data_IF_724088298970
#
_entry.id   IF_724088298970
#
_cell.length_a   1.000
_cell.length_b   1.000
_cell.length_c   1.000
_cell.angle_alpha   90.00
_cell.angle_beta   90.00
_cell.angle_gamma   90.00
#
_symmetry.space_group_name_H-M   'P 1'
#
loop_
_entity.id
_entity.type
_entity.pdbx_description
1 polymer ?
#
# COMPACT_ATOMS: atom_id res chain seq x y z
N UNK A 1 23.61 -35.53 -1.30
CA UNK A 1 23.53 -34.50 -2.18
C UNK A 1 22.67 -33.82 -1.80
N UNK A 2 22.37 -32.06 -0.68
CA UNK A 2 21.00 -31.76 -0.63
C UNK A 2 20.50 -31.16 -1.79
N UNK A 3 19.18 -31.88 -1.54
CA UNK A 3 18.30 -31.04 -2.52
C UNK A 3 18.30 -29.64 -2.39
N UNK A 4 18.18 -29.36 -3.58
CA UNK A 4 18.24 -27.73 -3.46
C UNK A 4 16.65 -27.20 -2.81
N UNK A 5 16.72 -26.24 -2.05
CA UNK A 5 15.74 -25.82 -1.05
C UNK A 5 14.35 -25.84 -1.57
N UNK A 6 14.69 -25.15 -3.26
CA UNK A 6 13.37 -25.25 -4.16
C UNK A 6 12.70 -26.97 -5.01
N UNK A 7 13.85 -27.30 -4.75
CA UNK A 7 13.65 -28.98 -4.93
C UNK A 7 12.68 -29.58 -4.28
N UNK A 8 12.91 -28.97 -2.55
CA UNK A 8 12.13 -29.86 -1.55
C UNK A 8 10.76 -29.33 -1.51
N UNK A 9 10.97 -28.17 -1.39
CA UNK A 9 9.13 -26.76 -1.70
C UNK A 9 8.61 -27.27 -2.96
N UNK A 10 9.19 -27.38 -3.86
CA UNK A 10 8.50 -28.26 -5.16
C UNK A 10 7.71 -29.89 -4.92
N UNK A 11 8.75 -30.91 -4.49
CA UNK A 11 7.81 -31.90 -3.76
C UNK A 11 7.00 -31.82 -2.78
N UNK A 12 7.20 -31.50 -1.91
CA UNK A 12 5.64 -30.58 -0.70
C UNK A 12 5.24 -30.18 -1.22
N UNK A 13 4.53 -28.83 -2.08
CA UNK A 13 3.39 -28.40 -2.69
C UNK A 13 2.86 -29.12 -3.66
N UNK A 14 3.73 -29.94 -4.79
CA UNK A 14 3.09 -31.18 -5.87
C UNK A 14 2.45 -32.09 -4.92
N UNK A 15 2.81 -32.19 -3.90
CA UNK A 15 1.92 -33.78 -2.94
C UNK A 15 0.86 -32.49 -2.71
N UNK A 16 0.72 -31.56 -1.65
CA UNK A 16 -0.58 -31.04 -1.28
C UNK A 16 -1.47 -30.64 -3.17
N UNK A 17 -0.94 -30.32 -4.14
CA UNK A 17 -1.97 -30.39 -5.09
C UNK A 17 -2.56 -31.48 -5.54
N UNK A 18 -1.35 -33.00 -5.45
CA UNK A 18 -2.16 -33.98 -6.32
C UNK A 18 -2.96 -34.24 -5.01
N UNK A 19 -3.05 -34.63 -3.87
CA UNK A 19 -3.86 -34.77 -2.59
C UNK A 19 -5.01 -34.01 -2.88
N UNK A 20 -5.03 -32.78 -3.54
CA UNK A 20 -6.48 -31.54 -3.57
C UNK A 20 -7.17 -32.40 -4.78
N UNK A 21 -6.61 -32.80 -5.47
CA UNK A 21 -7.40 -32.70 -6.87
C UNK A 21 -7.49 -34.76 -6.80
N UNK A 22 -7.19 -35.33 -5.62
CA UNK A 22 -7.58 -36.93 -5.93
C UNK A 22 -9.25 -36.26 -4.66
N UNK A 23 -8.76 -35.59 -3.53
CA UNK A 23 -10.09 -35.52 -2.67
C UNK A 23 -11.28 -34.46 -3.78
N UNK A 24 -11.20 -33.67 -4.78
CA UNK A 24 -12.04 -32.80 -5.50
C UNK A 24 -12.33 -33.90 -6.60
N UNK A 25 -11.88 -35.24 -7.22
CA UNK A 25 -12.44 -35.85 -7.90
C UNK A 25 -13.15 -36.95 -6.90
N UNK A 26 -13.13 -37.14 -5.80
CA UNK A 26 -14.11 -38.26 -4.71
C UNK A 26 -14.46 -36.99 -3.81
N UNK A 27 -15.06 -36.13 -3.78
CA UNK A 27 -15.37 -35.12 -2.86
C UNK A 27 -17.00 -35.44 -2.17
N UNK A 28 -17.52 -36.94 -2.84
CA UNK A 28 -18.77 -37.29 -2.08
C UNK A 28 -18.37 -38.13 -1.12
N UNK A 29 -17.12 -38.75 -1.13
CA UNK A 29 -16.77 -39.72 0.36
C UNK A 29 -16.11 -39.02 1.19
N UNK A 30 -16.30 -37.84 1.19
CA UNK A 30 -15.88 -37.37 2.57
C UNK A 30 -17.16 -36.31 2.77
N UNK A 31 -17.65 -36.57 4.35
CA UNK A 31 -18.63 -35.50 4.57
C UNK A 31 -17.97 -33.89 4.81
N UNK A 32 -18.03 -32.98 3.89
CA UNK A 32 -17.69 -31.66 4.46
C UNK A 32 -18.27 -31.00 5.40
N UNK A 33 -17.62 -30.94 6.73
CA UNK A 33 -17.94 -29.95 7.85
C UNK A 33 -17.38 -28.45 7.75
N UNK A 34 -17.67 -27.50 8.40
CA UNK A 34 -16.47 -26.50 7.94
C UNK A 34 -14.83 -26.74 8.73
N UNK A 35 -15.47 -27.36 10.05
CA UNK A 35 -13.91 -27.89 11.01
C UNK A 35 -12.72 -29.27 10.38
N UNK A 36 -13.82 -29.87 9.13
CA UNK A 36 -12.92 -30.79 9.14
C UNK A 36 -12.40 -30.22 7.48
N UNK A 37 -12.31 -29.22 6.80
CA UNK A 37 -12.34 -27.99 5.74
C UNK A 37 -10.68 -27.33 6.33
N UNK A 38 -10.88 -27.27 8.04
CA UNK A 38 -10.07 -26.72 8.75
C UNK A 38 -8.63 -27.77 9.08
N UNK A 39 -9.22 -28.96 9.40
CA UNK A 39 -8.03 -29.99 9.95
C UNK A 39 -7.32 -30.02 8.90
N UNK A 40 -8.06 -30.65 7.60
CA UNK A 40 -7.62 -30.29 6.30
C UNK A 40 -6.26 -29.48 5.61
N UNK A 41 -6.82 -28.52 5.71
CA UNK A 41 -6.07 -27.50 5.61
C UNK A 41 -4.45 -27.55 6.38
N UNK A 42 -4.64 -27.67 7.90
CA UNK A 42 -3.97 -28.23 8.99
C UNK A 42 -3.01 -29.10 8.34
N UNK A 43 -3.32 -30.16 7.62
CA UNK A 43 -2.54 -31.21 7.60
C UNK A 43 -2.05 -31.22 6.36
N UNK A 44 -2.61 -31.16 5.53
CA UNK A 44 -1.69 -30.49 4.23
C UNK A 44 -0.83 -29.69 4.33
N UNK A 45 -0.69 -28.32 5.54
CA UNK A 45 0.16 -27.75 6.05
C UNK A 45 1.68 -28.47 7.09
N UNK A 46 1.06 -30.13 7.50
CA UNK A 46 1.77 -30.33 8.69
C UNK A 46 3.12 -30.83 7.58
N UNK A 47 3.60 -31.07 6.57
CA UNK A 47 4.80 -31.35 6.13
C UNK A 47 5.73 -30.46 5.80
N UNK A 48 4.91 -29.10 5.45
CA UNK A 48 5.21 -27.58 5.19
C UNK A 48 5.95 -27.09 6.58
N UNK A 49 5.29 -27.47 7.48
CA UNK A 49 5.46 -26.99 8.86
C UNK A 49 6.72 -27.65 9.67
N UNK A 50 6.45 -28.69 9.21
CA UNK A 50 8.30 -29.24 9.87
C UNK A 50 9.16 -29.22 8.84
N UNK A 51 9.40 -28.43 7.72
CA UNK A 51 10.31 -27.92 6.87
C UNK A 51 10.82 -26.98 7.28
N UNK A 52 9.21 -26.25 7.28
CA UNK A 52 9.63 -24.82 8.24
C UNK A 52 10.68 -24.85 9.48
N UNK A 53 10.52 -25.81 10.31
CA UNK A 53 11.01 -25.38 11.56
C UNK A 53 12.42 -25.87 11.75
N UNK A 54 12.85 -26.78 10.20
CA UNK A 54 14.33 -26.63 9.91
C UNK A 54 15.23 -25.60 9.07
N UNK A 55 14.48 -25.03 9.00
CA UNK A 55 14.82 -23.46 7.85
C UNK A 55 15.73 -22.48 8.96
N UNK A 56 16.58 -21.98 8.56
CA UNK A 56 17.26 -20.48 9.34
C UNK A 56 16.15 -19.70 8.68
N UNK A 57 15.96 -18.61 9.60
CA UNK A 57 15.88 -17.17 9.39
C UNK A 57 15.93 -16.16 8.16
N UNK A 58 17.06 -16.80 7.81
CA UNK A 58 17.30 -15.89 6.52
C UNK A 58 16.72 -16.52 5.55
N UNK A 59 16.73 -17.83 5.60
CA UNK A 59 16.00 -18.39 4.34
C UNK A 59 14.54 -18.19 4.41
N UNK A 60 13.56 -17.96 5.20
CA UNK A 60 12.36 -17.52 5.34
C UNK A 60 11.84 -17.03 4.23
N UNK A 61 12.67 -15.58 3.86
CA UNK A 61 12.27 -14.69 2.91
C UNK A 61 12.01 -15.64 1.15
N UNK A 62 13.11 -15.99 1.05
CA UNK A 62 13.28 -16.75 -0.02
C UNK A 62 12.26 -18.01 -0.02
N UNK A 63 12.30 -18.76 0.85
CA UNK A 63 10.90 -19.94 0.55
C UNK A 63 9.54 -19.23 0.55
N UNK A 64 9.61 -17.86 1.53
CA UNK A 64 8.22 -17.02 1.45
C UNK A 64 7.91 -16.77 -0.48
N UNK A 65 8.52 -15.82 -0.81
CA UNK A 65 8.93 -15.96 -2.44
C UNK A 65 8.46 -17.32 -2.97
N UNK A 66 9.37 -18.15 -2.77
CA UNK A 66 9.17 -19.44 -3.68
C UNK A 66 7.99 -20.10 -3.72
N UNK A 67 7.31 -20.00 -2.27
CA UNK A 67 5.77 -20.79 -2.45
C UNK A 67 4.81 -19.36 -3.18
N UNK A 68 5.18 -17.90 -3.11
CA UNK A 68 4.35 -16.83 -4.22
C UNK A 68 4.26 -17.60 -5.15
N UNK A 69 5.32 -17.55 -5.97
CA UNK A 69 6.11 -17.96 -7.35
C UNK A 69 5.59 -19.04 -7.99
N UNK A 70 5.27 -19.90 -7.06
CA UNK A 70 4.90 -21.36 -7.03
C UNK A 70 3.48 -21.19 -7.11
N UNK A 71 2.30 -20.40 -6.42
CA UNK A 71 1.02 -20.32 -6.71
C UNK A 71 0.84 -19.34 -7.84
N UNK A 72 1.61 -18.73 -8.70
CA UNK A 72 1.51 -17.65 -9.70
C UNK A 72 1.70 -18.29 -10.44
N UNK A 73 2.70 -19.62 -11.04
CA UNK A 73 2.54 -20.68 -12.19
C UNK A 73 1.31 -21.35 -12.40
N UNK A 74 0.20 -21.56 -10.94
CA UNK A 74 -0.97 -22.35 -11.65
C UNK A 74 -1.55 -21.50 -12.53
N UNK A 75 -2.42 -22.43 -13.12
CA UNK A 75 -3.40 -21.82 -14.33
C UNK A 75 -4.88 -21.98 -13.53
N UNK A 76 -4.99 -22.76 -12.70
CA UNK A 76 -6.61 -23.05 -12.31
C UNK A 76 -6.77 -22.37 -11.28
N UNK A 77 -7.94 -21.17 -11.39
CA UNK A 77 -8.24 -20.34 -10.23
C UNK A 77 -8.74 -20.88 -8.75
N UNK A 78 -9.43 -22.12 -9.45
CA UNK A 78 -9.72 -23.07 -7.86
C UNK A 78 -8.17 -23.52 -6.67
N UNK A 79 -7.54 -24.38 -7.39
CA UNK A 79 -5.98 -24.27 -7.17
C UNK A 79 -5.07 -23.28 -6.13
N UNK A 80 -5.30 -22.07 -6.81
CA UNK A 80 -4.90 -20.82 -5.97
C UNK A 80 -5.70 -20.47 -5.40
N UNK A 81 -7.05 -20.75 -5.56
CA UNK A 81 -7.84 -20.17 -3.98
C UNK A 81 -7.73 -21.06 -2.93
N UNK A 82 -7.11 -22.47 -3.26
CA UNK A 82 -7.01 -23.58 -2.04
C UNK A 82 -5.90 -23.10 -1.40
N UNK A 83 -4.50 -23.16 -2.35
CA UNK A 83 -3.34 -22.56 -1.85
C UNK A 83 -3.52 -21.25 -1.15
N UNK A 84 -4.21 -20.43 -1.21
CA UNK A 84 -3.96 -19.04 -0.68
C UNK A 84 -5.07 -18.96 0.68
N UNK A 85 -5.98 -20.50 0.69
CA UNK A 85 -6.15 -20.88 2.26
C UNK A 85 -5.80 -21.46 2.99
N UNK A 86 -4.82 -22.60 2.75
CA UNK A 86 -3.52 -23.34 3.12
C UNK A 86 -2.79 -21.48 3.65
N UNK A 87 -2.25 -20.74 2.93
CA UNK A 87 -1.82 -19.62 3.25
C UNK A 87 -2.37 -19.38 4.41
N UNK A 88 -3.51 -18.37 4.09
CA UNK A 88 -4.01 -17.81 5.13
C UNK A 88 -4.14 -18.76 6.65
N UNK A 89 -4.31 -19.98 6.63
CA UNK A 89 -4.70 -20.86 7.72
C UNK A 89 -2.99 -20.61 8.24
N UNK A 90 -1.71 -20.81 7.46
CA UNK A 90 -0.54 -20.49 8.11
C UNK A 90 -0.48 -19.33 8.58
N UNK A 91 -0.57 -18.20 7.77
CA UNK A 91 -0.81 -17.43 8.92
C UNK A 91 -1.31 -16.98 10.24
N UNK A 92 -2.87 -17.75 10.13
CA UNK A 92 -3.59 -17.45 11.47
C UNK A 92 -3.17 -18.52 12.89
N UNK A 93 -2.38 -19.33 12.60
CA UNK A 93 -2.22 -20.46 13.11
C UNK A 93 -0.37 -19.99 13.91
N UNK A 94 0.22 -18.98 13.15
CA UNK A 94 0.71 -18.30 13.50
C UNK A 94 2.05 -18.64 13.11
N UNK A 95 2.43 -19.76 12.28
CA UNK A 95 3.46 -20.49 11.38
C UNK A 95 4.17 -19.65 10.02
N UNK A 96 3.47 -18.47 9.29
CA UNK A 96 3.82 -17.67 8.87
C UNK A 96 4.13 -15.88 9.17
N UNK A 97 4.75 -15.05 9.23
CA UNK A 97 4.81 -13.54 9.70
C UNK A 97 3.87 -13.00 8.71
N UNK A 98 2.62 -12.64 8.73
CA UNK A 98 1.63 -11.73 8.06
C UNK A 98 2.40 -10.60 6.51
N UNK A 99 3.13 -10.10 7.37
CA UNK A 99 4.36 -9.18 6.41
C UNK A 99 4.93 -9.83 5.38
N UNK A 100 5.52 -10.91 5.88
CA UNK A 100 6.27 -11.35 5.06
C UNK A 100 5.16 -11.84 3.70
N UNK A 101 4.49 -12.52 4.14
CA UNK A 101 3.44 -13.17 2.99
C UNK A 101 3.32 -12.07 2.31
N UNK A 102 2.71 -10.50 2.86
CA UNK A 102 2.61 -9.43 2.05
C UNK A 102 3.18 -9.03 0.76
N UNK A 103 4.00 -9.01 1.45
CA UNK A 103 5.12 -7.91 0.91
C UNK A 103 5.09 -9.06 -0.33
N UNK A 104 5.85 -10.16 -0.29
CA UNK A 104 5.87 -11.30 -1.33
C UNK A 104 5.19 -11.22 -2.19
N UNK A 105 3.55 -11.59 -1.85
CA UNK A 105 2.38 -11.40 -2.84
C UNK A 105 2.43 -10.32 -3.90
N UNK A 106 2.92 -9.04 -3.37
CA UNK A 106 2.36 -7.87 -4.30
C UNK A 106 3.60 -7.44 -4.49
N UNK A 107 5.03 -8.09 -4.08
CA UNK A 107 6.31 -7.58 -4.93
C UNK A 107 6.11 -9.04 -6.39
N UNK A 108 5.53 -9.93 -6.39
CA UNK A 108 5.42 -10.73 -7.38
C UNK A 108 5.26 -9.77 -8.60
N UNK A 109 6.31 -10.45 -9.44
CA UNK A 109 6.46 -9.76 -10.91
C UNK A 109 5.03 -10.49 -11.61
N UNK A 110 4.99 -11.55 -11.19
CA UNK A 110 3.30 -12.41 -12.01
C UNK A 110 1.56 -12.09 -11.51
N UNK A 111 2.20 -10.85 -10.57
CA UNK A 111 0.69 -10.18 -10.38
C UNK A 111 0.56 -9.46 -11.38
N UNK A 112 -0.36 -8.83 -12.61
CA UNK A 112 -0.75 -7.99 -13.21
C UNK A 112 -1.84 -7.80 -13.63
N UNK A 113 -2.34 -6.93 -13.67
CA UNK A 113 -3.79 -6.71 -13.68
C UNK A 113 -4.46 -7.54 -14.75
N UNK A 114 -3.89 -7.85 -15.79
CA UNK A 114 -4.47 -8.20 -16.68
C UNK A 114 -4.98 -10.31 -16.53
N UNK A 115 -4.15 -10.50 -15.43
CA UNK A 115 -4.48 -11.77 -14.76
C UNK A 115 -5.47 -11.39 -13.45
N UNK A 116 -6.97 -11.33 -14.01
CA UNK A 116 -8.02 -10.36 -13.26
C UNK A 116 -7.90 -11.35 -12.21
N UNK A 117 -8.70 -12.77 -12.31
CA UNK A 117 -9.02 -13.65 -11.24
C UNK A 117 -7.48 -13.97 -10.01
N UNK A 118 -6.80 -13.80 -10.80
CA UNK A 118 -5.32 -14.30 -9.58
C UNK A 118 -5.10 -12.41 -9.00
N UNK A 119 -4.92 -11.60 -9.61
CA UNK A 119 -6.00 -10.55 -8.58
C UNK A 119 -6.95 -10.12 -7.64
N UNK A 120 -7.88 -10.74 -8.01
CA UNK A 120 -9.08 -10.83 -7.33
C UNK A 120 -9.02 -11.57 -6.02
N UNK A 121 -8.20 -12.58 -6.48
CA UNK A 121 -7.64 -13.74 -5.10
C UNK A 121 -7.05 -13.22 -4.15
N UNK A 122 -5.56 -12.67 -4.58
CA UNK A 122 -4.84 -12.24 -4.13
C UNK A 122 -5.01 -11.09 -3.48
N UNK A 123 -5.80 -10.21 -3.79
CA UNK A 123 -6.26 -8.87 -2.47
C UNK A 123 -6.96 -9.34 -1.76
N UNK A 124 -8.00 -10.29 -2.06
CA UNK A 124 -8.66 -11.06 -0.79
C UNK A 124 -8.17 -11.85 0.32
N UNK A 125 -6.66 -12.32 -0.34
CA UNK A 125 -6.17 -13.24 1.03
C UNK A 125 -5.32 -11.88 1.88
N UNK A 126 -4.79 -10.76 1.11
CA UNK A 126 -4.21 -9.74 1.44
C UNK A 126 -5.38 -9.04 2.63
N UNK A 127 -6.58 -8.65 1.91
CA UNK A 127 -7.51 -8.53 3.06
C UNK A 127 -7.81 -9.05 4.32
N UNK A 128 -7.79 -10.30 4.18
CA UNK A 128 -7.63 -11.19 5.39
C UNK A 128 -6.77 -11.06 6.66
N UNK A 129 -5.54 -11.10 6.10
CA UNK A 129 -3.95 -11.32 6.67
C UNK A 129 -3.33 -10.08 7.43
N UNK A 130 -3.96 -8.99 6.45
CA UNK A 130 -3.03 -7.51 6.79
C UNK A 130 -3.40 -6.85 8.01
N UNK A 131 -4.40 -7.16 8.54
CA UNK A 131 -4.26 -7.08 10.21
C UNK A 131 -3.62 -7.53 11.19
N UNK A 132 -2.57 -8.65 11.02
CA UNK A 132 -1.42 -8.81 11.70
C UNK A 132 -0.41 -8.15 11.76
N UNK A 133 -0.56 -7.27 10.74
CA UNK A 133 0.76 -6.82 10.24
C UNK A 133 1.22 -5.19 10.93
N UNK A 134 2.33 -5.01 11.34
CA UNK A 134 2.93 -3.65 12.35
C UNK A 134 2.45 -2.41 11.30
N UNK A 135 2.25 -1.41 12.32
CA UNK A 135 1.74 -0.53 11.42
C UNK A 135 2.80 0.62 10.55
N UNK A 136 4.62 0.12 10.38
CA UNK A 136 5.04 0.28 9.70
C UNK A 136 5.02 -0.32 8.14
N UNK A 137 5.04 -1.56 8.17
CA UNK A 137 4.80 -2.58 7.29
C UNK A 137 3.39 -2.03 7.16
N UNK A 138 2.42 -1.75 7.39
CA UNK A 138 1.08 -1.69 6.78
C UNK A 138 1.17 -0.18 5.86
N UNK A 139 2.15 0.91 6.40
CA UNK A 139 2.52 2.03 5.70
C UNK A 139 2.87 1.80 4.31
N UNK A 140 4.19 0.97 4.59
CA UNK A 140 5.32 0.59 2.99
C UNK A 140 4.31 -0.40 2.15
N UNK A 141 3.39 -1.21 2.72
CA UNK A 141 2.32 -2.14 2.05
C UNK A 141 1.29 -0.91 1.28
N UNK A 142 0.80 -0.56 1.97
CA UNK A 142 -0.30 0.83 1.45
C UNK A 142 0.55 1.28 -0.06
N UNK A 143 1.84 2.07 0.13
CA UNK A 143 2.62 2.66 -1.25
C UNK A 143 2.66 1.45 -2.20
N UNK A 144 2.85 0.22 -2.09
CA UNK A 144 3.68 -0.75 -3.19
C UNK A 144 2.08 -1.08 -3.95
N UNK A 145 0.70 -1.07 -2.95
CA UNK A 145 -0.47 -1.41 -3.24
C UNK A 145 -1.15 0.06 -4.09
N UNK A 146 -0.62 0.87 -3.69
CA UNK A 146 -1.06 2.06 -4.97
C UNK A 146 -0.07 2.63 -6.01
N UNK A 147 1.04 1.59 -5.80
CA UNK A 147 1.87 1.90 -7.33
C UNK A 147 1.42 0.75 -7.67
N UNK A 148 1.06 -0.18 -7.24
CA UNK A 148 0.50 -1.68 -8.58
C UNK A 148 -1.19 -1.20 -9.01
N UNK A 149 -1.80 -0.23 -7.75
CA UNK A 149 -3.13 0.05 -8.70
C UNK A 149 -2.67 0.94 -10.22
N UNK A 150 -1.86 1.95 -10.34
CA UNK A 150 -1.40 3.12 -10.71
C UNK A 150 -0.95 2.19 -12.20
N UNK A 151 -0.71 1.06 -12.36
CA UNK A 151 -0.49 0.03 -13.81
C UNK A 151 -1.81 -0.05 -14.30
N UNK A 152 -2.55 -0.06 -13.44
CA UNK A 152 -3.93 0.11 -14.65
C UNK A 152 -4.30 0.96 -15.48
N UNK A 153 -4.55 1.01 -16.80
CA UNK A 153 -4.97 1.75 -18.00
C UNK A 153 -6.67 2.30 -17.39
N UNK A 154 -6.94 3.92 -17.65
CA UNK A 154 -7.83 4.57 -17.48
C UNK A 154 -9.00 3.76 -18.40
N UNK A 155 -8.86 3.08 -18.94
CA UNK A 155 -9.99 2.40 -20.26
C UNK A 155 -9.91 1.10 -19.92
N UNK A 156 -10.91 0.37 -19.22
CA UNK A 156 -10.44 -1.35 -18.57
C UNK A 156 -11.97 -1.83 -19.47
N UNK A 157 -12.08 -3.28 -19.47
CA UNK A 157 -13.35 -4.17 -19.68
C UNK A 157 -14.24 -3.69 -18.40
N UNK A 158 -15.91 -3.89 -18.83
CA UNK A 158 -16.30 -3.52 -17.82
C UNK A 158 -16.54 -4.61 -16.97
N UNK A 159 -16.17 -6.20 -17.75
CA UNK A 159 -16.18 -7.41 -16.83
C UNK A 159 -15.16 -7.37 -15.89
N UNK A 160 -14.50 -6.89 -15.64
CA UNK A 160 -13.00 -6.89 -14.83
C UNK A 160 -13.33 -6.21 -13.73
N UNK A 161 -13.61 -5.07 -13.91
CA UNK A 161 -13.72 -4.21 -12.97
C UNK A 161 -14.04 -4.65 -11.46
N UNK A 162 -15.20 -5.44 -11.12
CA UNK A 162 -15.58 -6.14 -9.87
C UNK A 162 -14.49 -7.06 -9.25
N UNK A 163 -13.22 -7.95 -10.27
CA UNK A 163 -12.26 -7.95 -9.82
C UNK A 163 -11.01 -6.96 -9.74
N UNK A 164 -11.03 -6.18 -9.99
CA UNK A 164 -10.15 -4.78 -9.92
C UNK A 164 -10.49 -4.43 -8.33
N UNK A 165 -11.75 -4.44 -7.96
CA UNK A 165 -12.01 -3.72 -6.96
C UNK A 165 -11.84 -4.05 -5.42
N UNK A 166 -11.31 -5.82 -5.69
CA UNK A 166 -10.72 -6.59 -4.36
C UNK A 166 -9.51 -5.47 -3.92
N UNK A 167 -8.92 -4.77 -4.87
CA UNK A 167 -8.02 -3.96 -4.59
C UNK A 167 -8.14 -2.65 -3.54
N UNK A 168 -9.42 -2.40 -4.05
CA UNK A 168 -9.66 -1.24 -3.27
C UNK A 168 -10.37 -1.40 -1.93
N UNK A 169 -11.63 -2.34 -1.69
CA UNK A 169 -11.53 -3.16 -0.66
C UNK A 169 -10.50 -2.99 0.70
N UNK A 170 -9.19 -3.35 0.04
CA UNK A 170 -8.17 -3.49 0.89
C UNK A 170 -7.94 -2.19 1.49
N UNK A 171 -7.61 -1.08 0.48
CA UNK A 171 -7.43 -0.27 0.51
C UNK A 171 -7.86 1.02 1.65
N UNK A 172 -9.69 0.78 1.43
CA UNK A 172 -10.46 0.92 2.16
C UNK A 172 -10.31 0.76 3.67
N UNK A 173 -9.92 -0.73 3.64
CA UNK A 173 -9.67 -1.01 5.21
C UNK A 173 -8.49 -0.60 5.63
N UNK A 174 -7.54 -0.38 4.79
CA UNK A 174 -6.47 0.26 5.35
C UNK A 174 -6.69 1.94 6.00
N UNK A 175 -7.39 2.57 5.44
CA UNK A 175 -7.94 3.52 5.34
C UNK A 175 -8.97 3.59 6.84
N UNK A 176 -9.05 2.70 6.88
CA UNK A 176 -10.48 2.79 8.18
C UNK A 176 -10.10 3.11 9.44
N UNK A 177 -10.37 4.50 9.95
CA UNK A 177 -9.61 4.87 11.13
C UNK A 177 -10.36 4.05 12.34
N UNK A 178 -11.52 3.00 12.33
CA UNK A 178 -11.75 2.22 13.28
C UNK A 178 -11.16 1.24 13.51
N UNK A 179 -10.73 0.41 12.10
CA UNK A 179 -9.55 -0.34 11.84
C UNK A 179 -8.51 -0.44 12.75
N UNK A 180 -7.90 1.06 12.48
CA UNK A 180 -6.75 1.29 13.18
C UNK A 180 -5.35 1.01 13.10
N UNK A 181 -5.33 0.44 11.69
CA UNK A 181 -4.10 -0.73 11.16
C UNK A 181 -2.87 0.64 11.40
N UNK A 182 -2.96 1.43 11.27
CA UNK A 182 -2.10 2.78 11.01
C UNK A 182 -1.89 4.14 11.56
N UNK A 183 -1.36 5.42 11.89
CA UNK A 183 -2.15 6.40 11.81
C UNK A 183 -1.86 7.20 10.80
N UNK A 184 -3.90 7.62 10.91
CA UNK A 184 -3.96 7.89 9.17
C UNK A 184 -3.31 9.13 8.88
N UNK A 185 -2.01 9.89 9.86
CA UNK A 185 -1.35 11.03 8.92
C UNK A 185 -0.25 10.25 8.36
N UNK A 186 0.18 8.88 8.59
CA UNK A 186 0.95 8.05 7.38
C UNK A 186 0.58 7.38 6.30
N UNK A 187 -0.65 7.12 6.53
CA UNK A 187 -1.64 7.43 5.47
C UNK A 187 -1.78 8.21 4.09
N UNK A 188 -2.04 9.42 4.77
CA UNK A 188 -2.24 10.68 3.57
C UNK A 188 -1.00 11.05 3.72
N UNK A 189 -0.16 10.49 4.08
CA UNK A 189 1.35 11.33 3.49
C UNK A 189 2.18 10.13 2.72
N UNK A 190 1.29 9.26 2.63
CA UNK A 190 1.85 8.50 1.49
C UNK A 190 0.78 8.96 0.14
N UNK A 191 -0.57 8.66 0.09
CA UNK A 191 -1.15 9.15 -1.00
C UNK A 191 -0.80 10.51 -1.48
N UNK A 192 -0.40 11.76 -0.47
CA UNK A 192 -0.12 12.45 -1.28
C UNK A 192 1.23 12.58 -1.26
N UNK A 193 2.69 12.06 -1.43
CA UNK A 193 3.28 11.42 -2.26
C UNK A 193 3.22 11.29 -3.77
N UNK A 194 2.21 9.89 -3.91
CA UNK A 194 1.24 9.81 -4.98
C UNK A 194 0.78 10.58 -6.39
N UNK A 195 -0.12 11.24 -5.47
CA UNK A 195 -1.07 12.17 -5.38
C UNK A 195 -1.26 13.91 -5.29
N UNK A 196 -0.17 14.42 -5.23
CA UNK A 196 0.60 15.51 -5.18
C UNK A 196 -1.09 16.51 -5.73
N UNK A 197 -0.54 18.07 -4.97
CA UNK A 197 -1.71 18.75 -5.29
C UNK A 197 -2.21 18.57 -6.89
N UNK A 198 -3.36 18.81 -7.39
CA UNK A 198 -3.38 19.06 -8.45
C UNK A 198 -3.43 17.70 -9.27
N UNK A 199 -3.43 16.88 -9.16
CA UNK A 199 -3.58 15.46 -9.55
C UNK A 199 -4.38 14.57 -9.03
N UNK A 200 -5.15 14.34 -10.25
CA UNK A 200 -6.27 13.40 -9.88
C UNK A 200 -6.23 12.00 -9.50
N UNK A 201 -6.87 11.51 -8.28
CA UNK A 201 -6.86 10.10 -8.07
C UNK A 201 -6.83 9.06 -9.36
N UNK A 202 -6.37 8.03 -9.23
CA UNK A 202 -6.73 7.07 -10.06
C UNK A 202 -8.25 6.62 -9.72
N UNK A 203 -9.08 6.00 -10.95
CA UNK A 203 -10.55 6.50 -11.22
C UNK A 203 -10.91 5.00 -10.43
N UNK A 204 -10.42 3.75 -9.82
CA UNK A 204 -10.79 2.69 -9.16
C UNK A 204 -11.16 3.08 -7.51
N UNK A 205 -9.63 4.56 -7.15
CA UNK A 205 -9.91 4.84 -5.74
C UNK A 205 -10.76 5.99 -5.44
N UNK A 206 -10.88 7.04 -6.69
CA UNK A 206 -12.03 7.90 -6.53
C UNK A 206 -12.32 8.66 -5.65
N UNK A 207 -13.25 8.95 -5.39
CA UNK A 207 -14.05 9.98 -3.93
C UNK A 207 -13.32 9.26 -2.72
N UNK A 208 -12.99 7.45 -2.60
CA UNK A 208 -12.19 7.33 -1.57
C UNK A 208 -11.32 7.96 -1.33
N UNK A 209 -10.20 8.35 -1.65
CA UNK A 209 -9.08 8.57 -1.43
C UNK A 209 -9.19 10.45 -1.05
N UNK A 210 -10.39 11.17 -1.68
CA UNK A 210 -10.29 12.23 -2.03
C UNK A 210 -11.31 13.14 -0.74
N UNK A 211 -12.13 11.92 0.10
CA UNK A 211 -13.00 12.05 1.04
C UNK A 211 -11.81 11.73 2.24
N UNK A 212 -11.14 10.77 2.28
CA UNK A 212 -9.57 10.58 3.08
C UNK A 212 -9.05 11.79 3.10
N UNK A 213 -8.53 12.34 2.09
CA UNK A 213 -7.56 13.13 2.33
C UNK A 213 -8.31 14.82 2.67
N UNK A 214 -9.70 14.77 2.46
CA UNK A 214 -10.09 15.98 2.55
C UNK A 214 -10.83 16.47 4.39
N UNK A 215 -10.57 14.65 4.76
CA UNK A 215 -10.68 14.77 6.24
C UNK A 215 -9.66 15.69 7.12
N UNK A 216 -8.23 15.58 6.70
CA UNK A 216 -7.07 16.16 6.50
C UNK A 216 -7.14 17.88 6.58
N UNK A 217 -7.96 18.35 5.71
CA UNK A 217 -8.24 19.82 6.08
C UNK A 217 -7.99 20.69 7.09
N UNK A 218 -9.22 20.16 8.04
CA UNK A 218 -9.03 20.85 9.51
C UNK A 218 -7.61 21.15 10.15
N UNK A 219 -6.96 20.11 10.08
CA UNK A 219 -5.43 20.15 10.33
C UNK A 219 -4.68 20.93 9.27
N UNK A 220 -4.64 20.99 8.59
CA UNK A 220 -3.80 21.56 7.35
C UNK A 220 -4.24 23.17 7.54
N UNK A 221 -5.64 23.80 8.11
CA UNK A 221 -5.89 24.55 8.33
C UNK A 221 -5.66 25.25 10.24
N UNK A 222 -5.52 24.63 11.04
CA UNK A 222 -4.55 24.56 12.73
C UNK A 222 -3.68 24.48 11.78
N UNK A 223 -2.68 24.41 11.19
CA UNK A 223 -1.18 24.55 10.71
C UNK A 223 -1.15 25.63 9.39
N UNK A 224 -2.14 26.85 9.39
CA UNK A 224 -2.05 27.64 8.48
C UNK A 224 -2.70 28.68 9.42
N UNK A 225 -1.84 30.09 8.39
CA UNK A 225 -1.94 31.38 8.87
C UNK A 225 -2.79 31.82 7.77
N UNK A 226 -4.36 32.40 8.77
CA UNK A 226 -5.45 32.70 7.46
C UNK A 226 -5.00 33.68 7.15
N UNK A 227 -5.36 33.97 5.57
CA UNK A 227 -4.69 35.05 4.59
C UNK A 227 -3.27 35.78 4.76
N UNK A 228 -2.65 34.36 5.04
CA UNK A 228 -0.68 34.54 4.40
C UNK A 228 -0.18 34.92 3.44
N UNK A 229 -1.28 34.44 2.52
CA UNK A 229 -0.75 35.51 1.15
C UNK A 229 -0.84 37.08 1.11
N UNK A 230 -1.84 36.90 2.02
CA UNK A 230 -1.96 38.52 1.71
C UNK A 230 -1.41 39.57 2.93
N UNK A 231 -0.81 38.85 3.63
CA UNK A 231 0.22 39.38 4.61
C UNK A 231 1.09 40.01 4.24
N UNK A 232 1.89 41.57 4.17
CA UNK A 232 2.91 41.90 3.83
C UNK A 232 3.96 42.43 4.84
N UNK A 233 5.37 42.56 4.31
CA UNK A 233 6.36 42.66 5.59
C UNK A 233 6.32 44.50 5.60
N UNK A 234 6.72 44.83 6.49
CA UNK A 234 7.56 46.32 6.38
C UNK A 234 9.05 46.11 5.96
N UNK A 235 9.43 46.32 5.33
CA UNK A 235 10.74 46.17 4.50
C UNK A 235 11.98 46.87 5.52
N UNK A 236 12.89 46.55 5.96
CA UNK A 236 13.76 46.73 7.01
C UNK A 236 15.27 45.73 6.73
N UNK A 237 16.42 46.75 6.49
CA UNK A 237 17.68 46.02 6.21
C UNK A 237 18.17 45.41 7.58
N UNK A 238 17.41 45.46 9.11
CA UNK A 238 17.96 45.80 10.21
C UNK A 238 18.35 43.73 10.29
N UNK A 239 19.15 43.40 9.72
CA UNK A 239 19.51 42.02 10.31
C UNK A 239 19.03 40.57 10.96
N UNK A 240 17.60 40.50 10.75
CA UNK A 240 17.04 39.04 10.83
C UNK A 240 15.65 39.53 10.11
N UNK A 241 15.99 38.26 8.84
CA UNK A 241 14.07 38.21 8.42
C UNK A 241 13.78 36.66 9.33
N UNK A 242 12.71 36.96 9.40
CA UNK A 242 11.27 36.36 9.76
C UNK A 242 11.76 35.14 8.73
N UNK A 243 11.58 34.22 9.17
CA UNK A 243 11.39 32.56 8.35
C UNK A 243 9.91 32.66 7.84
N UNK A 244 8.85 33.28 8.31
CA UNK A 244 7.64 33.32 7.87
C UNK A 244 7.38 33.81 6.50
N UNK A 245 8.80 34.68 5.67
CA UNK A 245 8.44 35.61 4.54
C UNK A 245 9.45 34.64 3.70
N UNK A 246 9.95 33.71 4.37
CA UNK A 246 11.25 32.91 3.27
C UNK A 246 10.00 32.00 2.03
N UNK A 247 10.96 31.83 0.87
CA UNK A 247 10.32 30.79 -0.27
C UNK A 247 10.79 30.07 -0.67
N UNK A 248 10.46 29.37 -1.69
CA UNK A 248 11.52 28.56 -2.40
C UNK A 248 12.12 29.13 -3.45
N UNK A 249 13.61 29.10 -3.59
CA UNK A 249 13.80 29.69 -4.91
C UNK A 249 13.51 29.07 -6.35
N UNK A 250 13.28 27.99 -6.48
CA UNK A 250 12.68 27.57 -7.73
C UNK A 250 11.23 27.54 -8.04
N UNK A 251 10.25 27.51 -7.35
CA UNK A 251 8.85 27.39 -7.25
C UNK A 251 8.28 28.72 -6.77
N UNK A 252 9.06 29.56 -6.11
CA UNK A 252 8.58 31.13 -5.15
C UNK A 252 7.61 30.19 -4.52
N UNK A 253 7.17 29.28 -3.85
CA UNK A 253 5.85 28.71 -3.23
C UNK A 253 6.40 29.23 -1.38
N UNK A 254 5.53 28.92 -0.20
CA UNK A 254 5.98 28.81 0.81
C UNK A 254 6.39 27.27 1.27
N UNK A 255 7.74 27.53 2.00
CA UNK A 255 7.60 26.05 2.30
C UNK A 255 6.73 25.45 3.47
N UNK A 256 5.71 25.08 3.17
CA UNK A 256 4.72 23.89 3.95
C UNK A 256 5.32 22.80 4.57
N UNK A 257 5.08 22.51 5.64
CA UNK A 257 5.37 21.47 6.63
C UNK A 257 4.15 20.41 6.92
N UNK A 258 5.16 19.41 5.93
CA UNK A 258 4.23 17.80 6.01
C UNK A 258 3.39 18.40 4.70
N UNK A 259 2.76 16.52 4.35
CA UNK A 259 2.10 16.75 3.31
C UNK A 259 0.47 16.64 3.58
N UNK A 260 0.19 17.78 3.99
CA UNK A 260 -1.65 18.36 4.47
C UNK A 260 -2.18 19.17 3.33
N UNK A 261 -3.44 18.75 2.75
CA UNK A 261 -4.34 19.11 1.75
C UNK A 261 -4.43 20.82 1.99
N UNK A 262 -3.48 21.48 2.04
CA UNK A 262 -3.39 22.93 2.21
C UNK A 262 -4.10 23.73 1.24
N UNK A 263 -4.55 25.10 1.24
CA UNK A 263 -5.37 25.71 0.74
C UNK A 263 -4.25 26.17 -0.53
N UNK A 264 -4.71 26.27 -1.70
CA UNK A 264 -4.43 26.07 -2.62
C UNK A 264 -3.47 27.25 -3.18
N UNK A 265 -3.85 28.71 -2.37
CA UNK A 265 -3.33 29.43 -2.66
C UNK A 265 -1.80 29.61 -1.80
N UNK A 266 -1.05 28.59 -0.76
CA UNK A 266 -0.22 28.20 -0.61
C UNK A 266 0.60 27.11 -1.37
N UNK A 267 -0.02 26.81 -2.16
CA UNK A 267 0.87 26.11 -3.32
C UNK A 267 0.84 26.55 -4.44
N UNK A 268 0.53 28.03 -4.56
CA UNK A 268 0.76 29.13 -5.88
C UNK A 268 1.75 29.85 -5.45
N UNK A 269 2.66 30.44 -6.48
CA UNK A 269 3.69 31.12 -6.36
C UNK A 269 3.74 32.39 -5.94
N UNK A 270 4.36 33.45 -4.87
CA UNK A 270 3.99 34.24 -4.03
C UNK A 270 4.45 35.36 -4.87
N UNK A 271 4.15 35.48 -6.24
CA UNK A 271 4.01 36.54 -6.92
C UNK A 271 4.20 37.74 -6.44
N UNK A 272 2.96 38.29 -5.73
CA UNK A 272 2.49 39.60 -5.37
C UNK A 272 3.37 39.75 -3.98
N UNK A 273 3.81 39.14 -3.32
CA UNK A 273 4.73 39.20 -2.12
C UNK A 273 6.26 39.47 -2.62
N UNK A 274 6.63 39.04 -3.35
CA UNK A 274 7.61 38.98 -4.33
C UNK A 274 8.11 40.47 -4.87
N UNK A 275 6.89 40.93 -5.56
CA UNK A 275 6.82 42.22 -6.08
C UNK A 275 6.48 43.24 -5.28
N UNK A 276 5.40 43.15 -4.26
CA UNK A 276 5.79 44.07 -3.43
C UNK A 276 7.28 45.04 -2.47
N UNK A 277 7.75 43.83 -2.58
CA UNK A 277 9.50 43.53 -1.62
C UNK A 277 10.27 44.66 -2.50
N UNK A 278 10.42 43.89 -3.85
CA UNK A 278 11.39 44.96 -4.60
C UNK A 278 10.86 46.15 -5.35
N UNK A 279 9.38 46.73 -4.97
CA UNK A 279 9.02 48.11 -5.20
C UNK A 279 9.87 49.03 -3.83
N UNK A 280 10.10 48.82 -3.06
CA UNK A 280 10.54 49.07 -1.82
C UNK A 280 12.04 49.51 -1.75
N UNK A 281 12.14 50.68 -1.61
CA UNK A 281 13.75 50.98 -1.24
C UNK A 281 14.29 50.03 -0.44
N UNK A 282 15.82 49.90 -0.40
CA UNK A 282 16.48 49.76 0.59
C UNK A 282 16.39 47.72 0.52
N UNK A 283 15.20 47.11 0.11
CA UNK A 283 14.89 45.82 -0.13
C UNK A 283 16.02 44.75 -0.57
N UNK A 284 17.36 45.46 -1.36
CA UNK A 284 17.85 44.09 -1.66
C UNK A 284 18.41 43.49 -0.78
N UNK A 285 19.09 43.40 0.26
CA UNK A 285 19.01 42.32 1.43
C UNK A 285 18.33 41.33 1.81
N UNK A 286 16.38 42.02 1.60
CA UNK A 286 15.80 41.21 1.97
C UNK A 286 15.39 40.61 0.89
N UNK A 287 15.54 40.92 -0.36
CA UNK A 287 15.40 40.10 -1.27
C UNK A 287 16.35 38.85 -1.88
N UNK A 288 17.46 39.16 -1.34
CA UNK A 288 18.61 37.76 -1.21
C UNK A 288 18.37 36.51 -0.44
N UNK A 289 17.42 37.36 0.74
CA UNK A 289 17.41 36.60 1.90
C UNK A 289 15.54 35.42 2.08
N UNK A 290 14.52 36.41 1.36
CA UNK A 290 13.53 35.62 0.48
C UNK A 290 13.88 34.28 0.42
N UNK A 291 14.19 33.95 -1.27
CA UNK A 291 14.87 32.65 -1.86
C UNK A 291 15.62 31.70 -0.43
#
# INVERSE_FOLDING_TARGET
MALSMETQLQSIFEDVVKTEMIEEAFAGMFMDTPEDERTKLISCLGAFRQYWGTLPQESHEQCVQWVVRFIHSQHSPKRISFLYDCLAMAVETSLLPPRMVCVALISSDSLEWERTQLWALTFKLIHKIIGGVDYKGVRDLLKTVLDKIQTIPTTVSSAIVQQLLAAREVVEYILDRNACLLPAYFAVTEIRKLYPEGQLSHWLLGSMISDFVDSFRPTARINSICGRCSLLPVVNNSGAICNSWKLDPTTLRFPLRGMLPFDKDLFEPQTGLLRYVLEQPYSREMVFILP
#
